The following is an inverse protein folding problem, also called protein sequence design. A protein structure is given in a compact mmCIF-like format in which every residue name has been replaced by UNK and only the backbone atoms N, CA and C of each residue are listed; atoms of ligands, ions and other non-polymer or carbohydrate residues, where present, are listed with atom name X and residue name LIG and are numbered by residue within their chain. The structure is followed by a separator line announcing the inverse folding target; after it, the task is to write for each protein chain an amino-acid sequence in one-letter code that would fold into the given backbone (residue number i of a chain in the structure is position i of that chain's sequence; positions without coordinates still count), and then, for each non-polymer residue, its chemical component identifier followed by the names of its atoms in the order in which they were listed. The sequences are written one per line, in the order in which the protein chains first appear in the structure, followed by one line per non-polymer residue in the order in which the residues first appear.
data_IF_074041329825
#
_entry.id   IF_074041329825
#
_cell.length_a   1.000
_cell.length_b   1.000
_cell.length_c   1.000
_cell.angle_alpha   90.00
_cell.angle_beta   90.00
_cell.angle_gamma   90.00
#
_symmetry.space_group_name_H-M   'P 1'
#
loop_
_entity.id
_entity.type
_entity.pdbx_description
1 polymer ?
#
# COMPACT_ATOMS: atom_id res chain seq x y z
N UNK A 1 22.84 0.45 -7.76
CA UNK A 1 23.89 0.83 -8.90
C UNK A 1 23.90 1.75 -8.79
N UNK A 2 24.81 2.61 -9.46
CA UNK A 2 24.99 3.80 -9.75
C UNK A 2 24.55 5.65 -9.62
N UNK A 3 23.33 4.97 -10.29
CA UNK A 3 22.03 6.17 -10.35
C UNK A 3 21.65 6.22 -9.01
N UNK A 4 21.70 5.13 -7.81
CA UNK A 4 21.47 6.18 -6.79
C UNK A 4 21.76 6.81 -5.68
N UNK A 5 23.08 7.43 -6.12
CA UNK A 5 24.07 8.81 -5.84
C UNK A 5 23.28 9.76 -6.82
N UNK A 6 22.77 9.86 -7.67
CA UNK A 6 21.97 11.33 -8.55
C UNK A 6 20.33 11.04 -7.66
N UNK A 7 19.77 10.65 -6.36
CA UNK A 7 18.82 10.68 -6.04
C UNK A 7 19.13 11.15 -4.58
N UNK A 8 18.12 12.67 -4.31
CA UNK A 8 17.98 12.85 -3.71
C UNK A 8 17.33 12.20 -1.74
N UNK A 9 17.32 12.34 -0.96
CA UNK A 9 16.44 11.96 0.22
C UNK A 9 15.17 11.79 -0.34
N UNK A 10 14.47 13.01 -0.47
CA UNK A 10 13.05 13.10 -0.68
C UNK A 10 12.66 12.32 -1.92
N UNK A 11 13.42 11.68 -2.96
CA UNK A 11 13.30 11.28 -4.35
C UNK A 11 13.35 9.76 -3.27
N UNK A 12 14.57 8.84 -2.76
CA UNK A 12 14.42 7.73 -2.06
C UNK A 12 13.75 7.47 -1.02
N UNK A 13 12.88 8.14 -0.59
CA UNK A 13 11.81 8.05 0.36
C UNK A 13 10.71 7.98 -0.41
N UNK A 14 10.38 8.51 -1.29
CA UNK A 14 9.30 8.55 -2.15
C UNK A 14 9.11 7.20 -3.07
N UNK A 15 10.76 6.74 -3.78
CA UNK A 15 10.82 5.64 -4.10
C UNK A 15 10.31 4.58 -3.00
N UNK A 16 10.80 4.48 -1.93
CA UNK A 16 11.17 3.62 -0.82
C UNK A 16 9.42 3.39 -0.23
N UNK A 17 8.59 4.65 -0.40
CA UNK A 17 7.30 4.43 0.21
C UNK A 17 6.52 3.43 -0.30
N UNK A 18 6.50 3.86 -1.78
CA UNK A 18 5.69 3.14 -2.72
C UNK A 18 5.94 1.31 -3.49
N UNK A 19 7.56 1.13 -2.79
CA UNK A 19 7.52 -0.20 -2.75
C UNK A 19 6.59 -1.23 -2.09
N UNK A 20 5.72 -0.92 -1.25
CA UNK A 20 4.63 -0.89 -0.44
C UNK A 20 3.66 -1.36 -1.48
N UNK A 21 3.14 -0.63 -2.65
CA UNK A 21 1.92 -1.31 -3.57
C UNK A 21 2.83 -2.04 -4.72
N UNK A 22 4.20 -2.90 -4.82
CA UNK A 22 4.02 -3.53 -5.29
C UNK A 22 4.40 -4.96 -4.79
N UNK A 23 4.21 -4.78 -3.05
CA UNK A 23 4.40 -6.09 -2.20
C UNK A 23 5.11 -6.16 -1.87
N UNK A 24 6.21 -5.36 -1.67
CA UNK A 24 7.48 -5.50 -1.09
C UNK A 24 7.42 -5.15 0.72
N UNK A 25 8.32 -5.82 1.36
CA UNK A 25 8.22 -5.85 2.83
C UNK A 25 8.88 -4.28 3.40
N UNK A 26 10.09 -3.88 2.13
CA UNK A 26 10.59 -2.66 2.64
C UNK A 26 10.90 -2.05 1.35
N UNK A 27 11.23 -0.84 1.37
CA UNK A 27 12.11 -0.17 0.01
C UNK A 27 12.94 -0.16 0.87
N UNK A 28 14.65 -0.60 0.53
CA UNK A 28 16.02 0.23 1.19
C UNK A 28 16.85 0.62 0.51
N UNK A 29 17.71 2.00 0.52
CA UNK A 29 18.60 2.62 0.25
C UNK A 29 19.88 2.25 1.10
N UNK A 30 20.99 1.74 0.39
CA UNK A 30 22.15 2.16 1.10
C UNK A 30 22.57 3.53 1.93
N UNK A 31 22.89 3.54 2.89
CA UNK A 31 23.64 4.40 3.73
C UNK A 31 24.79 5.32 2.77
N UNK A 32 24.57 6.21 2.39
CA UNK A 32 26.13 6.71 1.49
C UNK A 32 25.85 8.34 2.53
N UNK A 33 27.35 9.22 1.44
CA UNK A 33 26.98 10.36 1.54
C UNK A 33 25.85 11.20 1.66
N UNK A 34 25.48 11.02 1.09
CA UNK A 34 24.06 12.01 1.25
C UNK A 34 22.89 11.79 2.01
N UNK A 35 22.82 10.45 2.60
CA UNK A 35 22.30 10.37 3.88
C UNK A 35 22.98 10.81 5.01
N UNK A 36 24.09 10.86 4.93
CA UNK A 36 25.19 11.11 6.64
C UNK A 36 24.76 12.93 6.34
N UNK A 37 24.92 13.73 5.45
CA UNK A 37 24.51 14.38 5.30
C UNK A 37 23.13 15.31 5.75
N UNK A 38 21.99 14.53 5.40
CA UNK A 38 20.48 14.93 5.57
C UNK A 38 20.56 14.39 6.79
N UNK A 39 21.12 13.14 7.69
CA UNK A 39 21.21 13.07 8.96
C UNK A 39 21.85 14.00 10.07
N UNK A 40 22.82 14.76 9.70
CA UNK A 40 23.57 15.66 10.15
C UNK A 40 22.52 16.67 10.10
N UNK A 41 22.24 17.45 9.06
CA UNK A 41 21.26 18.76 8.72
C UNK A 41 20.11 18.12 10.00
N UNK A 42 19.67 17.24 9.71
CA UNK A 42 18.37 16.93 10.55
C UNK A 42 19.33 17.24 12.39
N UNK A 43 20.23 16.51 12.53
CA UNK A 43 20.46 16.71 14.16
C UNK A 43 20.80 18.05 14.22
N UNK A 44 21.71 19.18 13.76
CA UNK A 44 21.56 20.60 13.55
C UNK A 44 20.05 20.86 14.06
N UNK A 45 19.15 20.92 12.96
CA UNK A 45 17.50 21.40 13.36
C UNK A 45 17.18 20.85 14.29
N UNK A 46 17.15 19.59 14.92
CA UNK A 46 16.52 19.02 16.32
C UNK A 46 17.39 19.88 17.71
N UNK A 47 18.59 19.81 17.30
CA UNK A 47 19.53 20.55 18.28
C UNK A 47 19.16 22.32 18.38
N UNK A 48 18.73 22.99 17.18
CA UNK A 48 18.10 24.44 17.56
C UNK A 48 16.90 24.73 17.73
N UNK A 49 16.03 23.28 17.23
CA UNK A 49 14.55 23.75 17.78
C UNK A 49 14.14 22.91 19.07
N UNK A 50 15.20 22.07 20.12
CA UNK A 50 14.78 21.60 20.92
C UNK A 50 14.40 20.32 21.09
N UNK A 51 14.20 19.92 21.47
CA UNK A 51 13.11 17.94 21.96
C UNK A 51 11.89 18.84 22.57
N UNK A 52 11.04 17.29 22.37
CA UNK A 52 9.93 17.57 22.32
C UNK A 52 9.08 17.38 23.65
N UNK A 53 10.21 17.14 24.58
CA UNK A 53 9.60 16.77 25.62
C UNK A 53 8.88 15.41 26.18
N UNK A 54 8.37 14.69 25.23
CA UNK A 54 8.45 13.26 24.96
C UNK A 54 8.70 12.35 25.76
N UNK A 55 7.99 11.11 26.33
CA UNK A 55 8.66 10.12 27.25
C UNK A 55 10.12 9.51 26.84
N UNK A 56 10.08 9.91 25.36
CA UNK A 56 11.29 9.44 24.13
C UNK A 56 12.21 9.84 24.20
N UNK A 57 12.38 11.25 24.78
CA UNK A 57 13.39 12.07 24.66
C UNK A 57 14.12 11.98 25.86
N UNK A 58 13.85 11.14 26.72
CA UNK A 58 14.48 10.37 28.20
C UNK A 58 15.37 12.10 28.98
N UNK A 59 15.81 11.79 29.70
CA UNK A 59 16.43 12.73 30.81
C UNK A 59 17.65 13.33 30.12
N UNK A 60 17.82 13.62 28.92
CA UNK A 60 19.09 14.05 28.23
C UNK A 60 18.81 15.48 27.69
N UNK A 61 19.94 16.23 27.28
CA UNK A 61 20.13 17.41 26.60
C UNK A 61 19.89 16.96 24.73
N UNK A 62 20.14 15.85 24.42
CA UNK A 62 20.78 15.48 23.06
C UNK A 62 19.23 14.51 23.00
N UNK A 63 18.92 14.71 21.56
CA UNK A 63 18.02 13.48 20.98
C UNK A 63 18.79 12.30 20.94
N UNK A 64 17.72 11.30 21.29
CA UNK A 64 18.48 9.78 21.95
C UNK A 64 18.37 9.04 20.20
N UNK A 65 17.96 9.21 19.30
CA UNK A 65 18.17 8.28 17.82
C UNK A 65 19.29 9.50 17.10
N UNK A 66 18.91 10.46 16.85
CA UNK A 66 19.36 11.33 15.94
C UNK A 66 20.66 12.41 16.59
N UNK A 67 21.78 12.36 16.29
CA UNK A 67 23.00 12.74 17.22
C UNK A 67 24.15 12.75 16.28
N UNK A 68 25.23 13.78 16.71
CA UNK A 68 26.26 13.43 16.13
C UNK A 68 26.74 12.05 16.80
N UNK A 69 27.07 11.97 18.01
CA UNK A 69 27.83 10.24 18.31
C UNK A 69 26.98 9.59 17.72
N UNK A 70 25.66 8.85 17.47
CA UNK A 70 25.18 8.17 16.63
C UNK A 70 25.29 7.84 15.44
N UNK A 71 25.44 9.42 14.58
CA UNK A 71 25.81 9.38 13.20
C UNK A 71 27.02 8.94 12.73
N UNK A 72 28.29 9.31 13.85
CA UNK A 72 29.78 9.11 13.56
C UNK A 72 29.81 7.21 13.69
N UNK A 73 29.02 6.54 14.95
CA UNK A 73 29.23 5.47 14.38
C UNK A 73 28.40 4.58 12.87
N UNK A 74 27.18 5.25 12.85
CA UNK A 74 27.04 4.81 11.34
C UNK A 74 28.27 4.74 10.31
N UNK A 75 28.88 6.49 10.48
CA UNK A 75 29.58 6.17 9.12
C UNK A 75 30.70 5.30 9.44
N UNK A 76 31.24 5.16 10.74
CA UNK A 76 32.24 4.48 11.24
C UNK A 76 31.97 2.76 10.75
N UNK A 77 30.87 2.22 11.06
CA UNK A 77 30.58 1.51 11.01
C UNK A 77 30.37 0.84 9.19
N UNK A 78 30.36 2.24 8.62
CA UNK A 78 30.38 1.73 7.11
C UNK A 78 29.20 0.81 6.18
N UNK A 79 27.73 0.61 7.23
CA UNK A 79 26.54 -0.36 6.13
C UNK A 79 26.66 -0.79 4.89
N UNK A 80 27.31 -1.58 4.25
CA UNK A 80 27.06 -1.76 2.73
C UNK A 80 26.22 -3.05 2.32
N UNK A 81 26.16 -3.82 1.56
CA UNK A 81 25.78 -5.07 1.29
C UNK A 81 27.12 -5.34 0.97
N UNK A 82 27.09 -6.87 0.94
CA UNK A 82 28.58 -8.16 1.32
C UNK A 82 28.65 -8.07 -0.26
N UNK A 83 29.77 -8.10 -0.74
CA UNK A 83 30.15 -7.98 -2.46
C UNK A 83 29.26 -9.67 -2.89
N UNK A 84 29.22 -10.37 -2.13
CA UNK A 84 28.87 -11.85 -2.66
C UNK A 84 27.12 -12.37 -2.13
N UNK A 85 26.62 -10.87 -1.87
CA UNK A 85 25.49 -11.12 -1.61
C UNK A 85 24.33 -11.49 -2.85
N UNK A 86 23.68 -12.59 -2.19
CA UNK A 86 22.24 -13.26 -3.08
C UNK A 86 21.12 -12.56 -3.16
N UNK A 87 20.77 -12.13 -4.47
CA UNK A 87 19.88 -11.04 -4.64
C UNK A 87 18.20 -12.94 -5.53
N UNK A 88 17.57 -12.44 -5.15
CA UNK A 88 16.54 -13.75 -5.86
C UNK A 88 16.08 -13.15 -7.10
N UNK A 89 15.96 -11.66 -7.27
CA UNK A 89 15.83 -11.00 -8.63
C UNK A 89 16.61 -9.96 -8.57
N UNK A 90 17.11 -9.57 -9.78
CA UNK A 90 17.65 -8.51 -9.91
C UNK A 90 16.72 -7.19 -11.48
N UNK A 91 16.51 -6.49 -10.88
CA UNK A 91 16.14 -5.72 -11.79
C UNK A 91 17.05 -4.34 -12.11
N UNK A 92 17.60 -4.06 -13.54
CA UNK A 92 17.98 -3.03 -13.76
C UNK A 92 17.17 -2.02 -14.71
N UNK A 93 17.25 -0.52 -14.02
CA UNK A 93 16.69 0.45 -14.54
C UNK A 93 17.59 1.92 -15.21
N UNK A 94 18.04 2.15 -16.01
CA UNK A 94 18.47 3.14 -16.80
C UNK A 94 17.63 4.29 -16.46
N UNK A 95 18.15 5.22 -15.76
CA UNK A 95 17.06 6.30 -15.23
C UNK A 95 17.28 7.69 -16.19
N UNK A 96 17.89 7.48 -16.87
CA UNK A 96 18.07 8.55 -18.14
C UNK A 96 17.05 8.46 -19.02
N UNK A 97 16.29 7.27 -18.55
CA UNK A 97 15.63 6.41 -19.96
C UNK A 97 13.90 6.66 -19.12
N UNK A 98 13.97 7.29 -18.22
CA UNK A 98 12.55 7.34 -17.30
C UNK A 98 12.14 8.67 -17.56
N UNK A 99 11.09 8.45 -18.20
CA UNK A 99 9.58 9.53 -19.02
C UNK A 99 8.85 9.94 -17.52
N UNK A 100 7.97 11.43 -17.41
CA UNK A 100 7.02 11.55 -16.60
C UNK A 100 5.88 10.16 -16.56
N UNK A 101 5.22 9.88 -15.71
CA UNK A 101 3.97 8.97 -15.91
C UNK A 101 2.94 9.61 -15.40
N UNK A 102 1.69 8.88 -15.12
CA UNK A 102 0.60 8.70 -14.54
C UNK A 102 -0.05 7.59 -14.05
N UNK A 103 -0.26 7.33 -12.59
CA UNK A 103 -0.77 5.94 -12.39
C UNK A 103 -2.51 5.67 -12.27
N UNK A 104 -3.05 5.04 -13.05
CA UNK A 104 -4.29 5.41 -12.54
C UNK A 104 -5.55 4.98 -14.12
N UNK A 105 -6.86 5.12 -14.09
CA UNK A 105 -7.73 5.23 -12.92
C UNK A 105 -8.03 4.13 -11.78
N UNK A 106 -7.96 4.16 -10.34
CA UNK A 106 -8.30 3.36 -9.82
C UNK A 106 -7.38 2.20 -9.33
N UNK A 107 -6.31 2.08 -10.01
CA UNK A 107 -5.23 0.98 -10.07
C UNK A 107 -3.46 1.75 -10.01
N UNK A 108 -3.03 1.29 -9.13
CA UNK A 108 -1.92 2.17 -8.79
C UNK A 108 -0.50 1.25 -9.75
N UNK A 109 -0.68 0.27 -10.44
CA UNK A 109 -0.08 -0.42 -11.35
C UNK A 109 -0.24 0.03 -13.03
N UNK A 110 -1.51 0.20 -13.16
CA UNK A 110 -2.39 0.73 -14.34
C UNK A 110 -1.18 2.20 -14.65
N UNK A 111 0.00 2.02 -15.59
CA UNK A 111 0.80 3.49 -15.60
C UNK A 111 0.77 3.78 -17.05
N UNK A 112 0.58 5.08 -17.53
CA UNK A 112 0.75 6.02 -18.62
C UNK A 112 0.89 6.72 -18.92
N UNK A 113 2.19 6.68 -19.88
CA UNK A 113 3.11 8.61 -20.23
C UNK A 113 2.12 9.96 -20.20
N UNK A 114 2.88 10.64 -19.56
CA UNK A 114 1.93 11.97 -19.22
C UNK A 114 1.94 12.33 -20.79
N UNK A 115 2.79 12.12 -21.90
CA UNK A 115 2.43 12.49 -23.60
C UNK A 115 1.64 11.64 -24.22
N UNK A 116 1.00 10.34 -23.49
CA UNK A 116 -0.02 9.47 -24.00
C UNK A 116 -1.05 9.96 -23.11
N UNK A 117 -1.03 10.10 -21.90
CA UNK A 117 -2.61 10.60 -21.10
C UNK A 117 -3.25 11.68 -21.22
N UNK A 118 -2.21 12.93 -21.64
CA UNK A 118 -2.41 14.38 -21.82
C UNK A 118 -3.50 14.57 -23.34
N UNK A 119 -3.38 13.30 -23.84
CA UNK A 119 -4.48 12.95 -25.39
C UNK A 119 -5.86 12.85 -24.96
N UNK A 120 -5.65 11.98 -24.18
CA UNK A 120 -7.07 11.28 -23.49
C UNK A 120 -7.69 12.52 -22.95
N UNK A 121 -7.72 13.95 -22.77
CA UNK A 121 -8.19 15.43 -22.54
C UNK A 121 -9.46 14.89 -21.10
N UNK A 122 -8.32 14.58 -20.31
CA UNK A 122 -9.53 13.61 -19.02
C UNK A 122 -9.26 14.72 -17.93
N UNK A 123 -10.64 15.49 -18.06
CA UNK A 123 -10.96 16.63 -17.11
C UNK A 123 -10.77 16.32 -15.87
N UNK A 124 -10.00 17.21 -14.86
CA UNK A 124 -10.40 16.43 -13.38
C UNK A 124 -11.35 17.67 -12.17
N UNK A 125 -12.08 17.08 -11.51
CA UNK A 125 -12.37 18.16 -10.49
C UNK A 125 -11.57 18.77 -9.38
N UNK A 126 -10.83 17.41 -8.89
CA UNK A 126 -10.00 17.31 -7.77
C UNK A 126 -8.73 17.73 -8.12
N UNK A 127 -7.83 18.31 -7.34
CA UNK A 127 -6.03 18.10 -7.54
C UNK A 127 -6.00 17.90 -6.22
N UNK A 128 -4.54 17.29 -5.40
CA UNK A 128 -4.15 17.06 -4.28
C UNK A 128 -3.18 16.73 -3.85
N UNK A 129 -2.17 18.13 -3.79
CA UNK A 129 -0.75 17.73 -3.05
C UNK A 129 -0.65 17.74 -1.68
N UNK A 130 -0.81 16.47 -0.79
CA UNK A 130 -1.38 15.72 0.56
C UNK A 130 0.04 14.58 0.25
N UNK A 131 -0.36 14.04 1.52
CA UNK A 131 0.36 12.85 1.95
C UNK A 131 1.65 12.94 1.98
N UNK A 132 2.25 12.06 3.13
CA UNK A 132 3.75 11.66 3.40
C UNK A 132 4.66 11.29 2.09
N UNK A 133 3.94 11.33 1.10
CA UNK A 133 4.28 10.34 0.03
C UNK A 133 5.35 11.94 -1.08
N UNK A 134 4.49 12.79 -0.93
CA UNK A 134 5.20 13.79 -1.85
C UNK A 134 3.93 15.00 -1.46
N UNK A 135 4.64 15.51 -0.04
CA UNK A 135 4.28 17.51 0.19
C UNK A 135 5.36 17.21 1.14
N UNK A 136 6.69 17.08 1.14
CA UNK A 136 7.89 17.81 1.40
C UNK A 136 7.98 18.87 0.38
N UNK A 137 9.36 19.54 2.02
CA UNK A 137 9.56 21.25 1.04
C UNK A 137 9.91 21.05 -0.83
N UNK A 138 10.56 20.31 -0.93
CA UNK A 138 11.25 20.16 -2.50
C UNK A 138 9.70 19.85 -3.22
N UNK A 139 8.98 18.78 -2.86
CA UNK A 139 7.88 18.70 -3.30
C UNK A 139 6.49 20.04 -3.88
N UNK A 140 6.85 20.80 -2.42
CA UNK A 140 6.18 22.09 -2.29
C UNK A 140 6.49 22.69 -3.26
N UNK A 141 8.03 23.01 -3.22
CA UNK A 141 8.53 23.97 -3.97
C UNK A 141 8.31 23.48 -5.81
N UNK A 142 8.50 22.36 -5.72
CA UNK A 142 8.01 22.17 -7.41
C UNK A 142 6.51 22.02 -7.91
N UNK A 143 6.01 22.09 -6.72
CA UNK A 143 4.47 22.30 -7.34
C UNK A 143 4.47 24.24 -7.47
N UNK A 144 4.81 24.33 -6.55
CA UNK A 144 4.93 26.08 -6.60
C UNK A 144 5.53 27.00 -7.75
N UNK A 145 6.68 26.52 -8.03
CA UNK A 145 7.28 26.96 -9.56
C UNK A 145 6.52 26.79 -10.65
N UNK A 146 5.64 25.80 -10.70
CA UNK A 146 4.53 25.61 -11.72
C UNK A 146 3.27 26.22 -11.70
N UNK A 147 3.18 26.81 -10.32
CA UNK A 147 1.67 27.56 -10.02
C UNK A 147 2.05 29.31 -9.92
N UNK A 148 3.64 29.63 -10.38
CA UNK A 148 3.90 30.67 -10.15
C UNK A 148 3.17 31.40 -11.31
N UNK A 149 2.29 32.65 -10.98
CA UNK A 149 1.77 33.28 -11.46
C UNK A 149 0.57 32.72 -12.21
N UNK A 150 0.27 31.51 -11.82
CA UNK A 150 -1.01 30.77 -12.47
C UNK A 150 -2.34 30.95 -11.87
N UNK A 151 -3.23 30.79 -11.80
CA UNK A 151 -4.48 30.22 -11.40
C UNK A 151 -4.82 28.76 -11.59
N UNK A 152 -5.57 28.11 -10.68
CA UNK A 152 -6.38 26.97 -10.68
C UNK A 152 -7.14 27.21 -11.71
N UNK A 153 -8.17 26.23 -12.40
CA UNK A 153 -8.94 26.62 -13.34
C UNK A 153 -9.93 26.53 -12.71
N UNK A 154 -10.91 27.12 -13.28
CA UNK A 154 -12.43 27.29 -13.07
C UNK A 154 -13.13 25.73 -13.14
N UNK A 155 -13.83 25.59 -11.49
CA UNK A 155 -14.62 24.70 -11.48
C UNK A 155 -13.14 23.48 -11.06
N UNK A 156 -12.24 23.85 -10.93
CA UNK A 156 -11.01 22.66 -10.16
C UNK A 156 -10.81 23.33 -8.58
N UNK A 157 -10.89 22.28 -7.81
CA UNK A 157 -10.93 22.43 -6.29
C UNK A 157 -9.00 22.22 -6.00
N UNK A 158 -8.11 22.40 -5.88
CA UNK A 158 -6.90 22.32 -5.72
C UNK A 158 -6.64 22.35 -3.96
N UNK A 159 -6.37 20.89 -3.29
CA UNK A 159 -6.13 20.88 -2.02
C UNK A 159 -4.52 20.88 -1.81
N UNK A 160 -3.59 21.45 -0.72
CA UNK A 160 -2.29 21.20 -0.27
C UNK A 160 -2.91 21.01 1.08
N UNK A 161 -1.62 19.99 1.30
CA UNK A 161 -1.25 19.40 2.87
C UNK A 161 0.52 19.71 2.81
N UNK A 162 0.74 19.87 4.30
CA UNK A 162 2.15 19.54 4.13
C UNK A 162 2.55 18.44 4.77
N UNK A 163 3.57 17.37 4.94
CA UNK A 163 3.96 16.36 5.12
C UNK A 163 4.05 16.13 6.97
N UNK A 164 4.29 17.67 7.03
CA UNK A 164 4.30 17.68 8.92
C UNK A 164 4.38 19.46 9.01
N UNK A 165 4.46 19.96 10.44
CA UNK A 165 4.28 21.31 10.85
C UNK A 165 5.30 21.80 10.22
N UNK A 166 6.63 21.43 10.36
CA UNK A 166 7.91 22.29 10.45
C UNK A 166 8.53 21.95 9.02
N UNK A 167 7.18 21.08 7.88
CA UNK A 167 7.51 21.23 6.40
C UNK A 167 6.71 22.70 5.79
N UNK A 168 5.52 22.58 6.48
CA UNK A 168 4.59 23.98 6.47
C UNK A 168 5.06 25.28 6.50
N UNK A 169 5.74 25.30 7.97
CA UNK A 169 6.92 26.47 8.37
C UNK A 169 7.91 26.89 7.13
N UNK A 170 8.73 25.79 6.66
CA UNK A 170 9.56 26.01 6.14
C UNK A 170 9.24 26.58 4.69
N UNK A 171 7.99 25.91 4.33
CA UNK A 171 7.82 26.39 2.38
C UNK A 171 6.62 27.58 2.66
N UNK A 172 6.43 27.84 4.42
CA UNK A 172 5.78 29.26 4.48
C UNK A 172 6.81 30.34 4.09
N UNK A 173 7.99 30.05 5.07
CA UNK A 173 9.49 31.05 5.18
C UNK A 173 9.71 31.39 3.53
N UNK A 174 9.63 29.92 3.11
CA UNK A 174 10.25 30.37 1.37
C UNK A 174 9.32 31.01 0.40
N UNK A 175 8.24 31.57 0.76
CA UNK A 175 7.36 31.71 -0.35
C UNK A 175 6.53 30.94 -0.72
N UNK A 176 6.97 29.18 -0.75
CA UNK A 176 6.41 28.25 -1.97
C UNK A 176 4.73 28.35 -1.43
N UNK A 177 4.84 28.22 -0.14
CA UNK A 177 3.38 28.33 -0.10
C UNK A 177 2.50 28.79 -0.21
N UNK A 178 2.61 30.62 -0.10
CA UNK A 178 1.92 31.65 -0.92
C UNK A 178 1.42 31.46 -2.16
N UNK A 179 2.43 31.05 -2.86
CA UNK A 179 2.23 30.63 -4.18
C UNK A 179 1.01 29.98 -4.47
N UNK A 180 0.95 28.52 -3.58
CA UNK A 180 -0.04 27.91 -3.57
C UNK A 180 -1.46 28.23 -3.15
N UNK A 181 -1.22 29.03 -2.58
CA UNK A 181 -2.53 30.08 -2.38
C UNK A 181 -2.49 31.10 -3.13
N UNK A 182 -2.20 31.71 -3.67
CA UNK A 182 -2.28 32.77 -4.58
C UNK A 182 -2.69 31.88 -5.78
N UNK A 183 -2.52 31.23 -5.97
CA UNK A 183 -3.19 30.48 -7.15
C UNK A 183 -4.21 30.00 -7.07
N UNK A 184 -4.55 29.86 -5.75
CA UNK A 184 -6.52 29.12 -5.33
C UNK A 184 -6.51 27.88 -4.93
N UNK A 185 -5.69 27.52 -4.15
CA UNK A 185 -5.26 26.29 -3.29
C UNK A 185 -5.98 26.18 -1.85
N UNK A 186 -6.45 25.54 -1.46
CA UNK A 186 -7.27 25.39 -0.83
C UNK A 186 -6.40 24.57 0.64
N UNK A 187 -6.21 24.88 2.15
CA UNK A 187 -4.98 24.70 2.79
C UNK A 187 -5.95 23.49 3.52
N UNK A 188 -5.43 22.23 3.73
CA UNK A 188 -5.91 21.37 5.10
C UNK A 188 -4.75 21.39 6.26
N UNK A 189 -4.99 21.28 7.49
CA UNK A 189 -4.18 20.74 8.89
C UNK A 189 -3.17 19.23 7.48
N UNK A 190 -2.10 19.54 7.97
CA UNK A 190 -0.88 18.76 8.80
C UNK A 190 -1.34 17.54 8.78
N UNK A 191 -1.59 16.32 7.60
CA UNK A 191 -2.22 14.95 8.07
C UNK A 191 -2.34 14.32 6.93
N UNK A 192 -3.18 13.22 7.04
CA UNK A 192 -2.90 12.25 5.81
C UNK A 192 -4.65 12.57 4.69
N UNK A 193 -5.72 13.32 5.46
CA UNK A 193 -6.75 13.92 5.07
C UNK A 193 -7.33 12.89 4.02
N UNK A 194 -7.78 13.33 2.92
CA UNK A 194 -8.23 12.71 1.84
C UNK A 194 -7.45 11.45 1.33
N UNK A 195 -6.44 11.52 1.40
CA UNK A 195 -5.60 10.45 0.67
C UNK A 195 -5.93 8.99 1.43
N UNK A 196 -6.43 8.82 2.51
CA UNK A 196 -7.10 8.06 2.82
C UNK A 196 -8.83 8.05 2.91
N UNK A 197 -9.37 9.04 2.41
CA UNK A 197 -10.92 9.17 2.15
C UNK A 197 -11.42 9.36 3.65
N UNK A 198 -10.73 10.69 4.49
CA UNK A 198 -11.17 11.18 5.37
C UNK A 198 -11.19 13.04 5.92
N UNK A 199 -11.66 13.74 5.97
CA UNK A 199 -11.57 14.89 5.75
C UNK A 199 -12.40 15.69 4.83
N UNK A 200 -12.22 17.19 4.83
CA UNK A 200 -12.42 18.03 3.71
C UNK A 200 -11.99 17.50 2.45
N UNK A 201 -13.00 17.65 1.30
CA UNK A 201 -12.15 17.92 -0.41
C UNK A 201 -12.47 16.15 -0.81
N UNK A 202 -13.27 15.33 0.00
CA UNK A 202 -13.39 14.00 -0.76
C UNK A 202 -13.73 13.96 -1.94
N UNK A 203 -13.68 12.96 -2.78
CA UNK A 203 -14.21 12.82 -4.08
C UNK A 203 -15.94 12.29 -3.64
N UNK A 204 -16.66 13.23 -5.04
CA UNK A 204 -18.10 12.99 -4.96
C UNK A 204 -18.41 12.09 -6.28
N UNK A 205 -19.26 11.43 -6.42
CA UNK A 205 -20.04 10.90 -7.47
C UNK A 205 -19.25 11.26 -8.75
N UNK A 206 -19.04 10.53 -9.46
CA UNK A 206 -18.65 10.78 -11.27
C UNK A 206 -17.32 11.62 -11.24
N UNK A 207 -16.28 12.30 -10.14
CA UNK A 207 -15.33 13.29 -10.25
C UNK A 207 -14.05 12.42 -10.17
N UNK A 208 -13.38 13.44 -10.93
CA UNK A 208 -12.21 13.16 -11.55
C UNK A 208 -10.83 13.66 -10.59
N UNK A 209 -10.19 12.66 -9.62
CA UNK A 209 -9.12 12.83 -8.85
C UNK A 209 -8.05 12.90 -9.32
N UNK A 210 -7.30 13.85 -9.45
CA UNK A 210 -5.32 13.51 -9.47
C UNK A 210 -4.57 14.17 -8.11
N UNK A 211 -3.18 13.20 -7.57
CA UNK A 211 -2.95 13.49 -6.30
C UNK A 211 -1.69 12.99 -6.21
N UNK A 212 -0.68 13.37 -5.62
CA UNK A 212 0.44 13.04 -5.33
C UNK A 212 0.48 12.42 -4.05
N UNK A 213 -0.67 11.15 -3.60
CA UNK A 213 -0.45 10.15 -3.00
C UNK A 213 0.39 9.05 -3.38
N UNK A 214 0.32 7.81 -2.89
CA UNK A 214 0.77 6.48 -3.09
C UNK A 214 -0.42 5.70 -4.03
N UNK A 215 -2.13 5.83 -3.38
CA UNK A 215 -2.37 5.02 -3.82
C UNK A 215 -3.74 5.86 -3.92
N UNK A 216 -4.70 5.25 -5.16
CA UNK A 216 -5.80 5.13 -5.91
C UNK A 216 -6.90 4.41 -5.88
N UNK A 217 -6.95 3.45 -5.35
CA UNK A 217 -8.04 2.00 -4.98
C UNK A 217 -9.61 2.82 -5.03
N UNK A 218 -10.17 1.96 -5.72
CA UNK A 218 -11.94 2.63 -5.86
C UNK A 218 -12.42 2.60 -4.69
N UNK A 219 -12.96 4.03 -4.06
CA UNK A 219 -13.54 4.18 -3.21
C UNK A 219 -12.73 4.77 -1.93
N UNK A 220 -11.22 4.80 -2.33
CA UNK A 220 -9.84 5.46 -1.49
C UNK A 220 -10.75 6.68 -0.95
N UNK A 221 -10.69 7.63 -1.79
CA UNK A 221 -10.54 8.84 -1.66
C UNK A 221 -12.06 9.47 -1.97
N UNK A 222 -12.79 8.80 -1.36
CA UNK A 222 -14.21 9.18 -1.51
C UNK A 222 -15.16 8.20 -1.97
N UNK A 223 -16.36 8.81 -3.07
CA UNK A 223 -17.05 8.17 -3.48
C UNK A 223 -16.20 6.81 -4.24
N UNK A 224 -16.83 6.10 -4.75
CA UNK A 224 -16.69 4.23 -5.54
C UNK A 224 -17.00 4.76 -6.83
N UNK A 225 -17.80 5.72 -7.17
CA UNK A 225 -17.84 5.91 -8.52
C UNK A 225 -17.26 7.55 -9.11
N UNK A 226 -16.29 7.70 -8.04
CA UNK A 226 -15.14 8.47 -8.51
C UNK A 226 -13.73 7.72 -9.45
N UNK A 227 -12.99 8.31 -9.88
CA UNK A 227 -11.53 7.94 -10.48
C UNK A 227 -10.46 8.67 -9.99
N UNK A 228 -9.72 7.99 -9.75
CA UNK A 228 -8.39 8.61 -9.01
C UNK A 228 -7.20 8.07 -9.60
N UNK A 229 -6.27 9.49 -9.89
CA UNK A 229 -5.33 9.33 -10.17
C UNK A 229 -3.94 9.88 -9.36
N UNK A 230 -2.79 8.95 -9.62
CA UNK A 230 -1.71 9.32 -9.46
C UNK A 230 -0.55 10.30 -9.82
N UNK A 231 -0.26 11.14 -9.63
CA UNK A 231 1.44 11.78 -10.49
C UNK A 231 1.96 12.56 -9.62
N UNK A 232 3.10 13.16 -10.10
CA UNK A 232 3.93 14.15 -9.54
C UNK A 232 3.55 15.15 -8.95
N UNK A 233 4.30 16.30 -7.89
CA UNK A 233 3.41 17.54 -7.54
C UNK A 233 3.89 18.08 -8.89
N UNK A 234 4.50 18.16 -9.92
CA UNK A 234 4.41 18.89 -10.74
C UNK A 234 3.15 18.96 -12.03
N UNK A 235 3.13 17.35 -11.82
CA UNK A 235 2.44 17.03 -12.95
C UNK A 235 0.76 17.31 -12.31
N UNK A 236 0.30 17.05 -10.49
CA UNK A 236 -1.01 17.60 -10.17
C UNK A 236 -0.89 18.87 -10.32
N UNK A 237 0.59 20.25 -9.90
CA UNK A 237 0.42 21.35 -10.32
C UNK A 237 -0.14 21.68 -11.36
N UNK A 238 0.65 21.53 -12.39
CA UNK A 238 -0.17 21.51 -14.04
C UNK A 238 -1.61 21.54 -14.07
N UNK A 239 -2.12 20.26 -13.81
CA UNK A 239 -3.42 19.39 -14.35
C UNK A 239 -4.15 20.42 -13.26
N UNK A 240 -3.94 20.67 -12.19
CA UNK A 240 -4.84 21.84 -11.45
C UNK A 240 -4.96 23.57 -12.53
N UNK A 241 -4.47 23.81 -13.40
CA UNK A 241 -4.18 25.14 -13.72
C UNK A 241 -5.09 24.57 -14.85
N UNK A 242 -4.46 23.61 -15.82
CA UNK A 242 -5.24 22.66 -16.92
C UNK A 242 -7.04 22.68 -16.51
N UNK A 243 -6.78 22.60 -15.83
CA UNK A 243 -8.82 21.70 -15.34
C UNK A 243 -8.93 20.26 -16.28
N UNK A 244 -7.53 19.50 -16.54
CA UNK A 244 -7.45 18.13 -17.12
C UNK A 244 -5.69 17.99 -17.02
N UNK A 245 -5.98 16.28 -17.11
CA UNK A 245 -4.78 15.48 -16.57
C UNK A 245 -3.47 16.51 -17.64
N UNK A 246 -2.73 16.95 -17.35
CA UNK A 246 -1.73 16.88 -18.19
C UNK A 246 0.03 17.42 -17.65
N UNK A 247 0.64 17.29 -18.87
CA UNK A 247 2.34 18.15 -18.08
C UNK A 247 2.59 19.24 -17.90
N UNK A 248 3.87 19.74 -16.90
CA UNK A 248 4.22 21.33 -16.73
C UNK A 248 4.47 21.76 -18.32
N UNK A 249 4.97 21.01 -19.47
CA UNK A 249 5.75 20.63 -20.94
C UNK A 249 5.35 19.86 -21.24
N UNK A 250 5.72 20.03 -22.37
CA UNK A 250 5.90 18.76 -23.38
C UNK A 250 6.91 17.99 -23.08
N UNK A 251 6.71 16.25 -23.13
CA UNK A 251 7.99 15.53 -22.90
C UNK A 251 7.92 14.58 -24.56
N UNK A 252 8.99 13.89 -24.60
CA UNK A 252 9.74 13.19 -25.74
C UNK A 252 8.98 11.34 -25.08
N UNK A 253 8.25 10.92 -26.26
CA UNK A 253 8.04 9.49 -25.50
C UNK A 253 9.91 9.25 -25.55
N UNK A 254 9.91 8.59 -24.36
CA UNK A 254 11.39 7.99 -24.10
C UNK A 254 11.03 6.30 -24.12
N UNK A 255 11.59 5.37 -25.00
CA UNK A 255 11.43 4.21 -24.33
C UNK A 255 12.42 3.41 -22.48
N UNK A 256 11.86 3.03 -22.37
CA UNK A 256 12.31 2.88 -21.28
C UNK A 256 13.31 1.51 -21.38
N UNK A 257 14.40 1.67 -21.12
CA UNK A 257 15.70 0.72 -21.19
C UNK A 257 15.93 -0.07 -19.67
N UNK A 258 15.34 -1.34 -19.42
CA UNK A 258 15.31 -1.79 -17.88
C UNK A 258 15.55 -3.14 -18.46
N UNK A 259 15.63 -4.08 -17.64
CA UNK A 259 16.32 -5.80 -17.82
C UNK A 259 15.69 -6.26 -16.12
N UNK A 260 15.42 -7.59 -16.31
CA UNK A 260 14.84 -8.17 -14.93
C UNK A 260 15.66 -9.92 -14.87
N UNK A 261 16.42 -10.27 -14.43
CA UNK A 261 17.10 -11.68 -14.19
C UNK A 261 16.45 -12.30 -12.53
N UNK A 262 16.02 -13.35 -12.83
CA UNK A 262 15.50 -13.94 -12.17
C UNK A 262 16.12 -15.15 -11.72
N UNK A 263 16.52 -15.63 -10.54
CA UNK A 263 17.55 -16.69 -9.55
C UNK A 263 16.95 -17.56 -9.38
N UNK A 264 17.08 -19.04 -9.48
CA UNK A 264 16.48 -20.26 -9.33
C UNK A 264 16.62 -19.59 -7.41
N UNK A 265 15.53 -20.40 -6.72
CA UNK A 265 15.55 -20.25 -5.38
C UNK A 265 15.69 -21.77 -5.16
N UNK A 266 16.86 -22.37 -4.19
CA UNK A 266 17.02 -23.97 -3.80
C UNK A 266 15.68 -24.32 -3.33
N UNK A 267 15.41 -24.88 -4.06
CA UNK A 267 13.85 -25.84 -3.32
C UNK A 267 14.14 -26.24 -1.78
N UNK A 268 12.84 -25.37 -1.46
CA UNK A 268 12.97 -26.26 0.29
C UNK A 268 12.96 -27.86 0.40
N UNK A 269 13.57 -28.45 0.95
CA UNK A 269 12.82 -29.57 1.16
C UNK A 269 11.58 -29.87 2.48
N UNK A 270 11.24 -30.31 1.72
CA UNK A 270 9.29 -30.60 2.76
C UNK A 270 9.76 -31.19 4.18
N UNK A 271 9.83 -29.81 5.25
CA UNK A 271 9.41 -30.33 6.10
C UNK A 271 8.17 -31.19 6.91
N UNK A 272 7.64 -31.82 7.57
CA UNK A 272 6.79 -32.09 8.30
C UNK A 272 6.55 -31.43 9.52
N UNK A 273 5.44 -30.95 9.72
CA UNK A 273 5.18 -29.75 11.10
C UNK A 273 4.16 -30.64 11.67
N UNK A 274 4.25 -31.30 13.12
CA UNK A 274 3.45 -31.90 13.60
C UNK A 274 2.20 -30.87 14.00
N UNK A 275 1.05 -31.08 13.96
CA UNK A 275 -0.12 -30.98 14.90
C UNK A 275 -0.24 -30.63 16.04
N UNK A 276 -0.31 -29.44 16.66
CA UNK A 276 -0.50 -28.98 18.19
C UNK A 276 -2.23 -29.87 18.69
N UNK A 277 -2.12 -29.96 20.01
CA UNK A 277 -2.95 -30.93 20.21
C UNK A 277 -3.95 -29.06 20.20
N UNK A 278 -5.34 -29.88 20.25
CA UNK A 278 -6.69 -28.77 20.29
C UNK A 278 -6.42 -27.38 18.28
N UNK A 279 -5.38 -27.73 17.61
CA UNK A 279 -5.77 -26.96 16.18
C UNK A 279 -6.70 -28.51 15.50
N UNK A 280 -7.19 -28.06 14.50
CA UNK A 280 -8.10 -28.64 13.96
C UNK A 280 -7.10 -29.60 12.65
N UNK A 281 -7.31 -30.90 12.62
CA UNK A 281 -6.76 -31.77 11.56
C UNK A 281 -7.30 -31.70 10.40
N UNK A 282 -8.71 -30.94 9.97
CA UNK A 282 -9.33 -30.77 8.48
C UNK A 282 -10.44 -29.66 8.83
N UNK A 283 -10.84 -29.42 7.88
CA UNK A 283 -11.82 -28.00 7.77
C UNK A 283 -12.39 -28.28 6.62
N UNK A 284 -13.66 -28.30 6.37
CA UNK A 284 -14.23 -28.73 5.05
C UNK A 284 -15.15 -27.12 4.74
N UNK A 285 -15.56 -26.48 3.33
CA UNK A 285 -16.47 -25.73 2.63
C UNK A 285 -16.49 -25.28 1.61
N UNK A 286 -17.42 -24.58 1.30
CA UNK A 286 -18.00 -24.28 -0.32
C UNK A 286 -16.62 -23.00 -0.69
N UNK A 287 -15.89 -23.16 -1.56
CA UNK A 287 -14.66 -22.21 -2.43
C UNK A 287 -16.28 -21.09 -2.58
N UNK A 288 -15.60 -20.02 -1.77
CA UNK A 288 -16.20 -18.56 -2.29
C UNK A 288 -15.16 -17.85 -3.08
N UNK A 289 -15.64 -18.20 -4.24
CA UNK A 289 -14.22 -17.12 -5.43
C UNK A 289 -14.54 -15.92 -5.73
N UNK A 290 -13.31 -15.30 -5.40
CA UNK A 290 -12.80 -14.00 -5.81
C UNK A 290 -12.05 -13.63 -6.75
N UNK A 291 -11.94 -13.47 -7.72
CA UNK A 291 -11.13 -13.84 -9.08
C UNK A 291 -10.27 -12.94 -9.20
N UNK A 292 -10.16 -11.68 -8.48
CA UNK A 292 -9.33 -10.78 -8.39
C UNK A 292 -8.07 -11.09 -7.93
N UNK A 293 -7.11 -10.46 -8.57
CA UNK A 293 -5.62 -10.66 -8.41
C UNK A 293 -5.19 -9.38 -7.80
N UNK A 294 -4.27 -8.94 -6.97
CA UNK A 294 -4.44 -7.97 -5.93
C UNK A 294 -5.49 -7.35 -5.35
N UNK A 295 -6.37 -7.87 -5.06
CA UNK A 295 -7.00 -7.99 -3.82
C UNK A 295 -6.93 -6.93 -2.60
N UNK A 296 -7.30 -5.79 -3.18
CA UNK A 296 -5.98 -4.90 -1.50
C UNK A 296 -7.14 -5.08 0.17
N UNK A 297 -6.52 -4.47 0.96
CA UNK A 297 -7.39 -4.35 1.83
C UNK A 297 -8.56 -3.28 2.15
N UNK A 298 -8.42 -2.31 1.42
CA UNK A 298 -9.20 -1.38 1.06
C UNK A 298 -10.67 -2.04 0.32
N UNK A 299 -10.12 -2.52 -0.18
CA UNK A 299 -11.24 -3.68 -1.53
C UNK A 299 -11.88 -4.97 -0.03
N UNK A 300 -11.63 -4.92 0.47
CA UNK A 300 -11.75 -6.08 2.05
C UNK A 300 -12.12 -5.21 3.30
N UNK A 301 -11.41 -4.06 3.45
CA UNK A 301 -12.22 -3.39 4.37
C UNK A 301 -11.74 -1.90 4.38
N UNK A 302 -12.89 -1.34 4.05
CA UNK A 302 -12.91 0.48 3.78
C UNK A 302 -12.08 1.54 4.93
N UNK A 303 -10.81 2.26 4.07
CA UNK A 303 -10.36 2.91 4.89
C UNK A 303 -11.42 3.68 5.84
N UNK A 304 -12.72 4.32 5.70
CA UNK A 304 -13.50 5.32 6.06
C UNK A 304 -14.00 4.80 7.50
N UNK A 305 -13.63 3.52 7.47
CA UNK A 305 -13.89 3.05 9.20
C UNK A 305 -13.07 2.84 10.14
N UNK A 306 -11.60 3.20 9.60
CA UNK A 306 -10.28 2.78 10.46
C UNK A 306 -10.11 3.28 12.05
N UNK A 307 -11.08 4.19 11.90
CA UNK A 307 -10.51 5.29 13.32
C UNK A 307 -11.45 5.49 13.90
N UNK A 308 -12.80 4.62 13.56
CA UNK A 308 -13.88 4.62 14.51
C UNK A 308 -13.57 3.45 15.69
N UNK A 309 -13.11 4.02 16.93
CA UNK A 309 -12.39 3.37 17.97
C UNK A 309 -13.46 1.99 18.67
N UNK A 310 -14.81 2.50 18.31
CA UNK A 310 -16.02 1.64 19.17
C UNK A 310 -16.40 1.09 18.10
N UNK A 311 -15.68 0.20 16.66
CA UNK A 311 -16.22 -0.48 15.73
C UNK A 311 -16.50 -2.10 16.08
N UNK A 312 -17.67 -2.53 16.02
CA UNK A 312 -17.83 -4.10 16.89
C UNK A 312 -17.69 -5.06 15.48
N UNK A 313 -17.54 -6.11 16.29
CA UNK A 313 -17.45 -7.61 15.18
C UNK A 313 -18.66 -7.57 13.78
N UNK A 314 -19.83 -7.23 14.65
CA UNK A 314 -20.87 -7.35 13.81
C UNK A 314 -20.45 -6.08 12.47
N UNK A 315 -20.58 -4.68 13.14
CA UNK A 315 -20.09 -3.42 12.06
C UNK A 315 -19.29 -4.32 11.17
N UNK A 316 -18.07 -4.43 11.87
CA UNK A 316 -17.04 -5.29 10.83
C UNK A 316 -17.19 -6.24 9.78
N UNK A 317 -18.20 -7.30 10.38
CA UNK A 317 -19.12 -8.28 9.16
C UNK A 317 -19.86 -7.72 8.41
N UNK A 318 -20.50 -6.35 8.46
CA UNK A 318 -21.56 -5.91 7.62
C UNK A 318 -21.23 -4.83 6.63
N UNK A 319 -19.69 -4.71 6.69
CA UNK A 319 -18.76 -3.96 5.49
C UNK A 319 -17.86 -4.35 4.93
N UNK A 320 -17.82 -5.83 5.29
CA UNK A 320 -17.03 -6.64 4.68
C UNK A 320 -16.94 -6.81 3.25
N UNK A 321 -15.61 -6.59 3.00
CA UNK A 321 -15.71 -6.75 1.34
C UNK A 321 -16.46 -5.47 0.10
N UNK A 322 -17.35 -4.70 1.74
CA UNK A 322 -18.00 -3.84 0.79
C UNK A 322 -17.36 -3.06 -0.76
N UNK A 323 -16.12 -2.76 -0.81
CA UNK A 323 -15.62 -2.03 -1.53
C UNK A 323 -15.01 -2.84 -2.63
N UNK A 324 -15.10 -4.20 -2.54
CA UNK A 324 -14.77 -4.81 -3.47
C UNK A 324 -16.17 -5.21 -4.91
N UNK A 325 -16.96 -5.81 -3.76
CA UNK A 325 -18.39 -6.60 -4.24
C UNK A 325 -19.32 -6.12 -2.81
N UNK A 326 -20.10 -4.93 -3.30
CA UNK A 326 -21.70 -4.49 -2.18
C UNK A 326 -22.72 -5.79 -2.08
N UNK A 327 -22.14 -6.83 -2.67
CA UNK A 327 -23.11 -7.87 -2.70
C UNK A 327 -22.84 -9.10 -1.30
N UNK A 328 -21.42 -8.74 -1.48
CA UNK A 328 -20.59 -10.11 -0.96
C UNK A 328 -21.23 -10.22 0.49
N UNK A 329 -21.85 -9.62 1.42
CA UNK A 329 -22.00 -9.90 2.61
C UNK A 329 -23.44 -10.85 1.98
N UNK A 330 -24.30 -11.13 0.96
CA UNK A 330 -25.83 -11.48 0.93
C UNK A 330 -25.08 -12.91 0.62
N UNK A 331 -24.29 -12.99 -0.17
CA UNK A 331 -23.64 -14.05 -1.00
C UNK A 331 -22.78 -15.47 0.26
N UNK A 332 -22.03 -14.68 0.71
CA UNK A 332 -21.21 -15.46 1.83
C UNK A 332 -22.08 -15.65 3.27
N UNK A 333 -21.45 -17.16 3.43
CA UNK A 333 -22.28 -18.00 4.49
C UNK A 333 -21.50 -18.17 5.25
N UNK A 334 -21.86 -18.59 6.50
CA UNK A 334 -20.98 -18.75 7.89
C UNK A 334 -20.43 -20.53 7.14
N UNK A 335 -19.08 -21.03 7.44
CA UNK A 335 -18.71 -21.86 6.82
C UNK A 335 -17.94 -21.90 5.84
N UNK A 336 -17.95 -20.89 4.93
CA UNK A 336 -17.51 -21.02 3.39
C UNK A 336 -15.74 -20.56 3.79
N UNK A 337 -15.26 -21.02 2.44
CA UNK A 337 -13.90 -20.70 2.39
C UNK A 337 -13.65 -19.63 1.20
N UNK A 338 -13.33 -18.94 1.83
CA UNK A 338 -12.91 -17.28 0.65
C UNK A 338 -11.42 -17.80 -0.12
N UNK A 339 -11.58 -17.68 -1.55
CA UNK A 339 -10.27 -17.91 -2.37
C UNK A 339 -10.60 -16.82 -3.36
N UNK A 340 -9.37 -16.25 -3.62
CA UNK A 340 -8.83 -15.58 -4.48
C UNK A 340 -7.90 -15.27 -4.67
N UNK A 341 -7.62 -14.19 -6.10
CA UNK A 341 -6.37 -14.54 -6.83
C UNK A 341 -4.68 -14.20 -5.71
N UNK A 342 -3.92 -13.91 -6.97
CA UNK A 342 -2.44 -13.89 -6.63
C UNK A 342 -2.58 -12.28 -5.78
N UNK A 343 -2.13 -12.14 -4.42
CA UNK A 343 -1.37 -11.37 -3.93
C UNK A 343 -2.40 -10.47 -3.32
N UNK A 344 -3.18 -11.30 -2.74
CA UNK A 344 -4.30 -10.78 -1.84
C UNK A 344 -3.81 -10.19 -0.08
N UNK A 345 -4.60 -9.21 -0.12
CA UNK A 345 -4.47 -8.56 1.04
C UNK A 345 -3.66 -7.21 1.34
N UNK A 346 -3.09 -7.05 -0.39
CA UNK A 346 -2.22 -5.72 -0.84
C UNK A 346 -3.13 -4.16 -0.28
N UNK A 347 -1.50 -3.29 0.22
CA UNK A 347 -1.74 -2.14 0.36
C UNK A 347 -1.60 -1.79 1.66
N UNK A 348 -3.08 -1.25 2.75
CA UNK A 348 -3.10 -0.84 4.20
C UNK A 348 -2.63 -2.30 5.26
N UNK A 349 -1.61 -1.79 6.06
CA UNK A 349 -1.68 -2.73 7.05
C UNK A 349 -2.83 -3.02 8.27
N UNK A 350 -4.19 -2.45 8.21
CA UNK A 350 -5.14 -2.57 9.27
C UNK A 350 -5.38 -3.96 9.04
N UNK A 351 -5.26 -4.69 10.25
CA UNK A 351 -6.02 -5.74 10.55
C UNK A 351 -7.47 -6.18 10.84
N UNK A 352 -8.39 -5.25 10.67
CA UNK A 352 -9.46 -4.92 10.39
C UNK A 352 -10.12 -5.53 9.17
N UNK A 353 -8.79 -5.90 7.73
CA UNK A 353 -9.54 -6.88 6.39
C UNK A 353 -9.01 -8.13 7.15
N UNK A 354 -8.60 -8.59 8.05
CA UNK A 354 -8.86 -10.11 8.06
C UNK A 354 -9.59 -10.48 9.54
N UNK A 355 -10.24 -9.60 10.04
CA UNK A 355 -10.83 -9.82 11.57
C UNK A 355 -12.71 -9.37 10.83
N UNK A 356 -12.32 -9.02 10.09
CA UNK A 356 -13.87 -8.49 9.21
C UNK A 356 -14.32 -9.81 8.35
N UNK A 357 -13.40 -10.37 7.83
CA UNK A 357 -13.83 -11.56 7.22
C UNK A 357 -14.11 -12.87 8.61
N UNK A 358 -13.20 -13.04 9.17
CA UNK A 358 -13.43 -13.66 10.45
C UNK A 358 -15.04 -13.43 10.91
N UNK A 359 -14.91 -11.89 11.46
CA UNK A 359 -16.30 -11.88 11.96
C UNK A 359 -18.13 -12.28 11.33
N UNK A 360 -17.36 -12.33 9.44
CA UNK A 360 -18.69 -12.71 8.96
C UNK A 360 -18.19 -14.26 9.08
N UNK A 361 -17.81 -15.23 9.65
CA UNK A 361 -17.88 -16.64 9.77
C UNK A 361 -17.09 -17.26 8.57
N UNK A 362 -16.15 -16.55 7.92
CA UNK A 362 -15.42 -17.15 7.12
C UNK A 362 -14.35 -17.71 7.45
N UNK A 363 -13.63 -19.29 7.48
CA UNK A 363 -13.18 -20.47 7.97
C UNK A 363 -11.50 -19.67 7.84
N UNK A 364 -11.24 -19.66 6.23
CA UNK A 364 -10.08 -19.39 6.03
C UNK A 364 -9.86 -18.94 4.56
N UNK A 365 -8.61 -18.22 4.82
CA UNK A 365 -8.43 -17.26 3.14
C UNK A 365 -7.67 -18.64 2.23
N UNK A 366 -7.98 -18.86 1.56
CA UNK A 366 -6.56 -19.66 0.39
C UNK A 366 -6.69 -18.61 -0.68
N UNK A 367 -5.61 -17.98 -1.00
CA UNK A 367 -5.02 -17.63 -2.27
C UNK A 367 -3.57 -17.99 -3.24
N UNK A 368 -3.82 -17.36 -4.23
CA UNK A 368 -2.18 -17.77 -4.78
C UNK A 368 -0.95 -16.96 -4.57
N UNK A 369 -1.08 -16.59 -3.89
CA UNK A 369 0.16 -15.60 -2.78
C UNK A 369 -0.92 -14.41 -2.33
N UNK A 370 -0.53 -14.03 -1.04
CA UNK A 370 -0.49 -13.12 0.24
C UNK A 370 0.58 -11.66 0.03
N UNK A 371 -0.02 -10.79 0.25
CA UNK A 371 1.11 -9.67 1.01
C UNK A 371 1.51 -10.19 2.58
N UNK A 372 2.56 -9.85 2.73
CA UNK A 372 3.07 -10.71 3.97
C UNK A 372 2.61 -10.10 5.22
N UNK A 373 2.22 -8.71 4.53
CA UNK A 373 1.03 -7.69 6.34
C UNK A 373 0.44 -8.22 6.32
N UNK A 374 -0.63 -8.76 5.41
CA UNK A 374 -2.43 -9.19 5.78
C UNK A 374 -1.73 -10.66 6.64
N UNK A 375 -0.90 -11.48 5.17
CA UNK A 375 -0.49 -12.74 6.04
C UNK A 375 -0.12 -12.20 7.82
N UNK A 376 0.46 -11.91 8.54
CA UNK A 376 0.91 -11.42 9.76
C UNK A 376 -0.25 -11.12 10.80
N UNK A 377 -1.09 -9.80 9.82
CA UNK A 377 -2.08 -9.57 10.61
C UNK A 377 -3.96 -10.87 10.55
N UNK A 378 -3.65 -11.09 9.70
CA UNK A 378 -4.54 -12.50 9.53
C UNK A 378 -4.13 -13.63 11.30
N UNK A 379 -2.77 -13.99 10.69
CA UNK A 379 -2.13 -15.19 11.59
C UNK A 379 -2.22 -14.71 12.87
N UNK A 380 -1.83 -13.22 13.23
CA UNK A 380 -2.15 -12.73 14.52
C UNK A 380 -3.13 -12.58 15.29
N UNK A 381 -4.15 -12.70 14.26
CA UNK A 381 -5.89 -12.54 15.03
C UNK A 381 -6.24 -14.06 15.06
N UNK A 382 -5.55 -15.46 14.64
CA UNK A 382 -5.83 -16.73 14.63
C UNK A 382 -6.29 -16.84 13.38
N UNK A 383 -6.80 -16.15 12.26
CA UNK A 383 -7.05 -16.02 11.46
C UNK A 383 -6.50 -16.91 10.17
N UNK A 384 -6.86 -18.00 9.41
CA UNK A 384 -5.76 -19.12 8.77
C UNK A 384 -5.71 -18.98 7.71
N UNK A 385 -4.62 -18.57 6.66
CA UNK A 385 -4.31 -18.26 5.51
C UNK A 385 -3.70 -19.13 4.71
N UNK A 386 -3.67 -19.66 3.65
CA UNK A 386 -2.99 -20.90 2.70
C UNK A 386 -3.02 -20.64 1.29
N UNK A 387 -1.46 -20.81 1.24
CA UNK A 387 -1.14 -20.30 -0.43
C UNK A 387 -1.28 -21.39 -1.27
N UNK A 388 -1.91 -21.19 -2.65
CA UNK A 388 -2.30 -22.36 -3.27
C UNK A 388 -2.40 -22.25 -4.68
N UNK A 389 -1.23 -21.65 -5.26
CA UNK A 389 -1.12 -21.14 -6.62
C UNK A 389 -1.86 -22.06 -7.38
N UNK A 390 -1.68 -23.55 -7.61
CA UNK A 390 -2.23 -24.02 -8.47
C UNK A 390 -3.91 -24.16 -8.75
N UNK A 391 -4.50 -24.46 -7.37
CA UNK A 391 -5.49 -24.19 -7.34
C UNK A 391 -6.06 -23.25 -7.77
N UNK A 392 -5.19 -21.49 -7.85
CA UNK A 392 -6.28 -20.75 -7.95
C UNK A 392 -5.87 -20.51 -9.39
N UNK A 393 -5.23 -21.08 -10.30
CA UNK A 393 -4.48 -21.43 -11.44
C UNK A 393 -6.09 -22.25 -12.07
N UNK A 394 -6.74 -23.45 -11.74
CA UNK A 394 -7.37 -24.20 -12.31
C UNK A 394 -8.46 -23.69 -12.11
N UNK A 395 -9.15 -23.08 -11.01
CA UNK A 395 -10.14 -22.43 -10.75
C UNK A 395 -10.37 -21.34 -11.30
N UNK A 396 -8.95 -20.07 -12.14
CA UNK A 396 -9.18 -18.94 -13.45
C UNK A 396 -9.73 -20.10 -14.42
N UNK A 397 -9.01 -20.82 -14.57
CA UNK A 397 -9.25 -21.76 -16.26
C UNK A 397 -10.73 -21.83 -15.93
N UNK A 398 -11.41 -22.76 -15.37
CA UNK A 398 -12.78 -23.33 -14.84
C UNK A 398 -14.02 -21.93 -15.31
N UNK A 399 -13.47 -21.36 -14.27
CA UNK A 399 -14.85 -20.27 -13.73
C UNK A 399 -14.32 -18.88 -15.07
N UNK A 400 -13.46 -18.74 -16.09
CA UNK A 400 -12.49 -17.31 -17.09
C UNK A 400 -13.85 -16.81 -17.18
N UNK A 401 -14.93 -18.15 -18.13
CA UNK A 401 -16.36 -17.63 -18.59
C UNK A 401 -17.16 -16.26 -18.08
N UNK A 402 -17.20 -16.90 -16.31
CA UNK A 402 -18.03 -15.52 -15.47
C UNK A 402 -17.38 -14.42 -15.18
N UNK A 403 -16.08 -14.37 -15.32
CA UNK A 403 -14.83 -14.23 -14.59
C UNK A 403 -15.35 -12.59 -15.68
N UNK A 404 -14.98 -12.82 -16.85
CA UNK A 404 -15.09 -12.27 -18.28
C UNK A 404 -16.76 -11.53 -18.16
N UNK A 405 -17.49 -12.12 -17.30
CA UNK A 405 -19.05 -11.45 -17.36
C UNK A 405 -19.34 -10.37 -16.43
N UNK A 406 -17.99 -10.02 -15.40
CA UNK A 406 -17.59 -9.02 -14.75
C UNK A 406 -18.82 -9.86 -13.16
N UNK A 407 -18.83 -10.85 -12.83
CA UNK A 407 -18.97 -11.43 -11.49
C UNK A 407 -17.62 -11.30 -10.68
N UNK A 408 -17.72 -10.43 -9.61
CA UNK A 408 -17.38 -9.80 -8.47
C UNK A 408 -17.22 -11.68 -7.35
N UNK A 409 -17.77 -11.59 -6.77
CA UNK A 409 -18.09 -13.11 -5.79
C UNK A 409 -19.00 -14.32 -6.60
N UNK A 410 -18.47 -15.08 -6.51
CA UNK A 410 -18.56 -16.72 -7.12
C UNK A 410 -18.97 -17.43 -6.07
N UNK A 411 -20.30 -18.36 -5.79
CA UNK A 411 -20.37 -19.57 -4.95
C UNK A 411 -20.22 -20.49 -6.49
N UNK A 412 -18.97 -21.51 -5.54
CA UNK A 412 -18.57 -22.16 -7.15
C UNK A 412 -19.45 -23.42 -6.97
N UNK A 413 -19.97 -24.12 -5.89
CA UNK A 413 -20.45 -25.33 -5.75
C UNK A 413 -19.23 -26.52 -5.34
N UNK A 414 -17.89 -26.00 -5.74
CA UNK A 414 -16.71 -27.05 -5.35
C UNK A 414 -16.68 -26.57 -3.53
N UNK A 415 -16.79 -27.89 -3.31
CA UNK A 415 -16.90 -28.40 -1.82
C UNK A 415 -14.95 -28.24 -1.64
N UNK A 416 -14.48 -27.62 -1.31
CA UNK A 416 -13.48 -28.05 -0.65
C UNK A 416 -12.86 -28.59 0.87
N UNK A 417 -12.08 -29.67 1.18
CA UNK A 417 -11.49 -30.17 1.71
C UNK A 417 -10.42 -29.92 2.53
N UNK A 418 -9.69 -29.14 3.51
CA UNK A 418 -8.44 -28.42 3.86
C UNK A 418 -7.84 -29.64 4.52
N UNK A 419 -6.67 -30.66 4.64
CA UNK A 419 -6.29 -31.30 5.69
C UNK A 419 -4.79 -30.58 5.92
N UNK A 420 -4.63 -30.20 7.41
CA UNK A 420 -3.68 -30.30 7.97
C UNK A 420 -2.84 -31.00 8.44
N UNK A 421 -3.01 -32.24 8.14
CA UNK A 421 -2.05 -33.12 9.10
C UNK A 421 -1.39 -33.21 7.42
N UNK A 422 -2.11 -33.46 6.40
CA UNK A 422 -1.21 -34.29 5.24
C UNK A 422 -0.85 -33.30 4.35
N UNK A 423 -1.13 -31.72 4.97
CA UNK A 423 -0.62 -30.71 4.29
C UNK A 423 -1.26 -30.57 2.96
N UNK A 424 -2.53 -30.75 2.06
CA UNK A 424 -3.01 -31.04 1.10
C UNK A 424 -4.83 -30.12 1.43
N UNK A 425 -5.15 -29.73 -0.09
CA UNK A 425 -6.52 -29.13 -0.35
C UNK A 425 -7.07 -30.13 -1.42
N UNK A 426 -8.15 -30.82 -0.62
CA UNK A 426 -8.76 -31.53 -2.05
C UNK A 426 -10.23 -31.08 -2.49
N UNK A 427 -10.41 -30.95 -3.90
CA UNK A 427 -11.60 -31.18 -4.71
C UNK A 427 -11.73 -32.30 -4.85
N UNK A 428 -13.31 -32.34 -5.68
CA UNK A 428 -13.60 -33.93 -6.19
C UNK A 428 -12.83 -34.36 -7.06
N UNK A 429 -11.89 -34.00 -7.52
CA UNK A 429 -11.51 -33.76 -8.85
C UNK A 429 -10.19 -33.77 -8.94
N UNK A 430 -9.54 -33.18 -7.93
CA UNK A 430 -7.93 -32.96 -7.98
C UNK A 430 -7.35 -32.60 -6.43
N UNK A 431 -6.41 -33.23 -6.04
CA UNK A 431 -5.36 -32.56 -4.71
C UNK A 431 -4.62 -31.07 -5.10
N UNK A 432 -4.15 -30.75 -4.09
CA UNK A 432 -3.22 -29.79 -3.98
C UNK A 432 -2.63 -29.37 -3.27
N UNK A 433 -1.23 -29.85 -3.12
CA UNK A 433 -0.16 -29.81 -1.92
C UNK A 433 0.00 -28.56 -1.58
N UNK A 434 0.18 -28.20 -0.50
CA UNK A 434 0.05 -26.95 0.23
C UNK A 434 1.20 -26.85 1.13
N UNK A 435 2.05 -25.80 1.92
CA UNK A 435 3.00 -25.77 2.96
C UNK A 435 2.18 -26.02 4.76
N UNK A 436 2.99 -26.75 5.11
CA UNK A 436 2.23 -26.78 6.88
C UNK A 436 1.70 -25.92 7.39
N UNK A 437 1.05 -25.61 8.35
CA UNK A 437 1.01 -24.25 9.26
C UNK A 437 2.25 -24.39 10.07
N UNK A 438 2.93 -23.37 10.50
CA UNK A 438 4.10 -23.77 11.49
C UNK A 438 3.29 -23.63 13.08
N UNK A 439 4.45 -24.24 14.09
CA UNK A 439 4.33 -24.68 15.09
C UNK A 439 3.20 -23.19 15.76
N UNK A 440 4.34 -21.98 15.49
CA UNK A 440 3.69 -20.49 16.20
C UNK A 440 2.26 -19.95 15.78
N UNK A 441 2.28 -20.66 13.93
CA UNK A 441 0.77 -19.90 13.99
C UNK A 441 -0.38 -20.91 14.16
N UNK A 442 0.10 -22.23 14.70
CA UNK A 442 -1.07 -23.31 15.10
C UNK A 442 -1.67 -23.13 16.69
N UNK A 443 -0.27 -22.11 17.31
CA UNK A 443 -0.85 -21.54 18.76
C UNK A 443 -1.82 -19.85 19.01
N UNK A 444 -1.33 -19.43 17.67
CA UNK A 444 -2.43 -18.56 17.59
C UNK A 444 -3.56 -18.95 17.22
N UNK A 445 -3.75 -19.69 16.12
CA UNK A 445 -5.04 -20.17 16.14
C UNK A 445 -5.44 -20.97 17.28
N UNK A 446 -5.19 -21.52 17.82
CA UNK A 446 -5.80 -22.29 18.96
C UNK A 446 -5.91 -21.42 20.55
N UNK A 447 -5.68 -20.32 20.47
CA UNK A 447 -5.76 -19.20 21.55
C UNK A 447 -6.55 -18.27 20.88
N UNK A 448 -7.18 -18.38 20.03
CA UNK A 448 -7.78 -17.54 19.12
C UNK A 448 -7.54 -15.51 18.82
N UNK A 449 -6.04 -15.77 18.61
CA UNK A 449 -5.09 -14.50 18.73
C UNK A 449 -3.80 -14.41 19.17
N UNK A 450 -3.32 -13.60 19.30
CA UNK A 450 -2.09 -13.25 19.79
C UNK A 450 -2.00 -12.36 20.84
N UNK A 451 -3.20 -11.58 21.87
CA UNK A 451 -3.73 -10.51 22.23
C UNK A 451 -4.05 -12.04 23.56
N UNK A 452 -4.81 -13.07 23.11
CA UNK A 452 -5.19 -14.13 24.10
C UNK A 452 -4.20 -14.71 24.55
N UNK A 453 -3.49 -15.07 23.46
CA UNK A 453 -1.50 -15.68 23.44
C UNK A 453 -0.40 -15.05 24.62
N UNK A 454 -1.05 -13.94 24.50
CA UNK A 454 0.16 -13.14 25.71
C UNK A 454 -0.73 -13.08 26.99
N UNK A 455 -2.18 -12.70 26.99
CA UNK A 455 -2.44 -13.37 27.99
C UNK A 455 -2.93 -13.98 29.09
N UNK A 456 -2.72 -15.53 28.14
CA UNK A 456 -2.65 -16.40 29.07
C UNK A 456 -1.48 -16.72 29.17
N UNK A 457 -0.52 -15.99 29.14
CA UNK A 457 1.24 -16.21 29.24
C UNK A 457 1.63 -14.94 30.35
N UNK A 458 1.06 -13.89 30.87
CA UNK A 458 1.08 -13.03 31.50
C UNK A 458 0.51 -13.45 32.69
#
# INVERSE_FOLDING_TARGET
GEGVSSLSIDERLTIANMTTEWGALVGLFPIDNIVIDWLRNRASKINERGLEGVPSDGNGKTHPRINEKRIDVLVAENLNADKDAYYSKTIILDLSTVSPHVAGPDNVKTKTSVTDIAKQNIKINKAYLVSCVNSRVSDIAEAAKVLKGQKVADGVEFYIAAASKEVQEESVRRGDWQILLDAGATELPSGCGPCIGLGVGLLQDNEVGISATNRNFKGRMGSREAKAYLASPAIVAASAIAGKICGPKKYDLVKLVSSIQIFEIRKKEKNTIKLLKGFPKQLNGEALYCPQDNLNTDGIFPGKYTYIDNFSAEQQAEVVMENYDPNFRNIAQKGDVLVSGFNFGTGSSREQAATALKYKDIQLVIAGSFSQTYKRNAINNGFIVIEAPELMNDLKKQFDNKIQSNILTLRTGIMLTINFDKSYISTDQKQYDIDPIGAAAQELVIEEGLENWIKNRL
#
